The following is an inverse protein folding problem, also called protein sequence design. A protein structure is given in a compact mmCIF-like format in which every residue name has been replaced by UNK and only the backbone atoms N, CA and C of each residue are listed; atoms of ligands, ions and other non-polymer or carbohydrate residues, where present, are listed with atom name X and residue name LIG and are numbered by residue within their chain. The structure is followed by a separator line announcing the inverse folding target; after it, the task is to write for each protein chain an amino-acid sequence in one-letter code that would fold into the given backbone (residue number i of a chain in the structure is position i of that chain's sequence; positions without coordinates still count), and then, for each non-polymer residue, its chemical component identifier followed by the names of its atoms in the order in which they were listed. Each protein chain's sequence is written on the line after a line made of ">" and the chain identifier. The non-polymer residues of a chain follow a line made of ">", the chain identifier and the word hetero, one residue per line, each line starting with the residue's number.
data_IF_128955320164
#
_entry.id   IF_128955320164
#
_cell.length_a   1.000
_cell.length_b   1.000
_cell.length_c   1.000
_cell.angle_alpha   90.00
_cell.angle_beta   90.00
_cell.angle_gamma   90.00
#
_symmetry.space_group_name_H-M   'P 1'
#
loop_
_entity.id
_entity.type
_entity.pdbx_description
1 polymer ?
#
# COMPACT_ATOMS: atom_id res chain seq x y z
N UNK A 1 -20.50 -6.26 13.79
CA UNK A 1 -20.39 -7.23 14.17
C UNK A 1 -18.90 -7.11 13.82
N UNK A 2 -17.59 -6.96 14.71
CA UNK A 2 -16.04 -6.75 15.10
C UNK A 2 -15.56 -8.20 15.41
N UNK A 3 -14.95 -8.91 14.69
CA UNK A 3 -13.76 -9.89 14.92
C UNK A 3 -12.82 -9.51 15.50
N UNK A 4 -12.78 -8.43 16.51
CA UNK A 4 -11.61 -7.79 17.05
C UNK A 4 -10.68 -8.98 18.17
N UNK A 5 -11.29 -9.96 18.36
CA UNK A 5 -10.33 -11.49 19.21
C UNK A 5 -10.13 -12.57 17.94
N UNK A 6 -10.33 -12.49 16.73
CA UNK A 6 -10.13 -13.70 15.84
C UNK A 6 -8.70 -13.58 15.03
N UNK A 7 -7.88 -14.70 15.70
CA UNK A 7 -6.47 -15.10 15.35
C UNK A 7 -6.58 -16.66 15.48
N UNK A 8 -7.53 -17.47 14.90
CA UNK A 8 -7.38 -18.75 14.14
C UNK A 8 -6.16 -19.31 13.03
N UNK A 9 -5.60 -20.32 13.44
CA UNK A 9 -4.95 -20.77 12.72
C UNK A 9 -5.63 -21.19 11.03
N UNK A 10 -5.68 -20.51 10.07
CA UNK A 10 -5.91 -20.67 9.03
C UNK A 10 -5.28 -20.52 7.46
N UNK A 11 -3.76 -20.63 7.88
CA UNK A 11 -3.25 -20.52 6.90
C UNK A 11 -3.22 -21.72 5.80
N UNK A 12 -3.52 -22.64 6.16
CA UNK A 12 -3.99 -23.91 5.72
C UNK A 12 -5.35 -23.75 4.75
N UNK A 13 -5.90 -22.67 4.71
CA UNK A 13 -7.32 -23.02 3.92
C UNK A 13 -6.67 -22.64 1.94
N UNK A 14 -7.34 -23.61 1.71
CA UNK A 14 -7.74 -23.86 0.39
C UNK A 14 -8.24 -22.26 0.08
N UNK A 15 -7.89 -21.33 -1.14
CA UNK A 15 -8.60 -20.29 -1.23
C UNK A 15 -8.55 -19.81 -2.58
N UNK A 16 -7.81 -20.74 -3.10
CA UNK A 16 -7.40 -20.54 -4.77
C UNK A 16 -9.11 -20.88 -5.44
N UNK A 17 -10.20 -20.74 -4.96
CA UNK A 17 -11.71 -20.31 -5.57
C UNK A 17 -11.96 -19.13 -5.42
N UNK A 18 -11.58 -18.15 -4.19
CA UNK A 18 -11.93 -16.92 -3.90
C UNK A 18 -12.00 -16.23 -4.39
N UNK A 19 -12.89 -15.48 -5.54
CA UNK A 19 -13.28 -14.31 -6.30
C UNK A 19 -12.74 -12.70 -5.36
N UNK A 20 -13.24 -12.70 -4.07
CA UNK A 20 -13.60 -11.35 -3.40
C UNK A 20 -13.16 -11.75 -1.96
N UNK A 21 -11.66 -10.80 -1.43
CA UNK A 21 -11.58 -10.69 0.05
C UNK A 21 -11.70 -9.83 0.65
N UNK A 22 -12.23 -8.58 0.00
CA UNK A 22 -12.58 -7.35 0.26
C UNK A 22 -13.38 -7.38 2.01
N UNK A 23 -12.44 -6.18 3.01
CA UNK A 23 -12.84 -6.50 4.37
C UNK A 23 -13.10 -7.86 4.95
N UNK A 24 -12.17 -9.00 4.65
CA UNK A 24 -12.42 -10.31 5.56
C UNK A 24 -11.72 -9.96 6.69
N UNK A 25 -10.80 -9.46 7.18
CA UNK A 25 -10.18 -8.95 8.39
C UNK A 25 -10.04 -7.60 8.83
N UNK A 26 -11.38 -6.74 8.42
CA UNK A 26 -11.26 -5.29 8.46
C UNK A 26 -12.29 -5.30 10.46
N UNK A 27 -11.45 -4.81 11.22
CA UNK A 27 -11.62 -4.65 12.40
C UNK A 27 -10.94 -5.80 13.22
N UNK A 28 -10.45 -6.59 12.64
CA UNK A 28 -9.86 -7.88 13.35
C UNK A 28 -8.15 -7.69 14.20
N UNK A 29 -8.56 -6.50 15.18
CA UNK A 29 -7.30 -6.08 15.69
C UNK A 29 -6.52 -6.59 16.02
N UNK A 30 -6.80 -8.48 16.61
CA UNK A 30 -5.99 -9.32 17.17
C UNK A 30 -5.66 -10.25 16.64
N UNK A 31 -5.84 -10.29 14.51
CA UNK A 31 -5.71 -11.16 14.09
C UNK A 31 -4.16 -10.68 13.66
N UNK A 32 -3.00 -12.09 13.22
CA UNK A 32 -1.69 -11.97 13.24
C UNK A 32 -1.01 -13.66 12.88
N UNK A 33 -2.25 -14.40 11.86
CA UNK A 33 -1.74 -15.99 11.59
C UNK A 33 -1.38 -15.82 10.38
N UNK A 34 -0.52 -16.70 10.05
CA UNK A 34 0.19 -16.82 8.60
C UNK A 34 -0.73 -17.31 7.62
N UNK A 35 -0.78 -16.23 6.47
CA UNK A 35 -1.29 -16.63 5.32
C UNK A 35 -0.61 -16.27 4.18
N UNK A 36 0.16 -16.58 3.72
CA UNK A 36 1.70 -16.04 3.04
C UNK A 36 1.38 -16.79 2.15
N UNK A 37 1.24 -18.42 2.22
CA UNK A 37 0.87 -19.35 1.45
C UNK A 37 -0.23 -19.68 1.14
N UNK A 38 -1.55 -18.65 0.77
CA UNK A 38 -2.87 -18.69 0.04
C UNK A 38 -1.96 -18.01 -1.37
N UNK A 39 -3.02 -19.11 -2.32
CA UNK A 39 -3.10 -18.37 -3.40
C UNK A 39 -4.15 -17.49 -3.87
N UNK A 40 -3.91 -16.31 -4.20
CA UNK A 40 -4.60 -15.16 -4.27
C UNK A 40 -5.18 -15.03 -5.95
N UNK A 41 -4.42 -16.31 -6.63
CA UNK A 41 -4.53 -15.47 -8.39
C UNK A 41 -5.95 -15.29 -8.94
N UNK A 42 -6.88 -15.50 -8.17
CA UNK A 42 -8.25 -15.41 -8.70
C UNK A 42 -8.52 -14.54 -8.25
N UNK A 43 -8.27 -13.49 -7.05
CA UNK A 43 -8.74 -12.64 -6.52
C UNK A 43 -8.94 -11.46 -6.93
N UNK A 44 -9.59 -10.86 -7.17
CA UNK A 44 -10.04 -9.53 -7.76
C UNK A 44 -10.06 -8.35 -6.98
N UNK A 45 -10.10 -8.24 -5.50
CA UNK A 45 -10.65 -7.39 -4.85
C UNK A 45 -10.21 -7.50 -3.41
N UNK A 46 -9.18 -6.84 -2.59
CA UNK A 46 -8.65 -7.27 -1.56
C UNK A 46 -8.84 -5.39 -0.76
N UNK A 47 -9.89 -4.88 -1.12
CA UNK A 47 -10.50 -3.51 -0.19
C UNK A 47 -10.74 -3.62 0.97
N UNK A 48 -9.92 -3.08 1.85
CA UNK A 48 -10.61 -2.91 3.15
C UNK A 48 -9.82 -4.31 3.86
N UNK A 49 -9.01 -5.05 3.42
CA UNK A 49 -9.09 -6.30 3.93
C UNK A 49 -8.78 -6.29 5.36
N UNK A 50 -7.44 -5.83 5.83
CA UNK A 50 -6.84 -5.24 6.81
C UNK A 50 -7.08 -3.87 7.61
N UNK A 51 -8.18 -3.31 7.12
CA UNK A 51 -8.15 -2.02 7.94
C UNK A 51 -8.94 -2.45 9.34
N UNK A 52 -7.89 -1.38 10.37
CA UNK A 52 -8.02 -1.71 11.88
C UNK A 52 -7.76 -2.65 12.02
N UNK A 53 -7.06 -4.12 11.55
CA UNK A 53 -6.30 -5.12 12.09
C UNK A 53 -4.99 -4.70 12.50
N UNK A 54 -4.86 -3.97 13.86
CA UNK A 54 -4.08 -3.07 14.23
C UNK A 54 -2.53 -4.25 14.56
N UNK A 55 -2.91 -5.69 14.86
CA UNK A 55 -1.87 -6.25 15.00
C UNK A 55 -1.00 -7.43 13.82
N UNK A 56 -1.84 -7.28 12.69
CA UNK A 56 -1.13 -7.88 11.29
C UNK A 56 -0.01 -7.67 11.07
N UNK A 57 0.74 -8.33 10.61
CA UNK A 57 2.01 -7.88 10.29
C UNK A 57 2.92 -9.52 9.82
N UNK A 58 2.00 -10.14 9.19
CA UNK A 58 2.61 -11.26 8.46
C UNK A 58 2.88 -11.18 6.85
N UNK A 59 4.02 -12.19 6.48
CA UNK A 59 4.17 -11.85 5.40
C UNK A 59 3.68 -12.59 4.25
N UNK A 60 3.11 -11.46 3.27
CA UNK A 60 2.22 -11.39 2.03
C UNK A 60 2.89 -11.11 0.92
N UNK A 61 4.09 -11.30 0.29
CA UNK A 61 5.05 -10.82 -0.32
C UNK A 61 4.80 -11.96 -1.61
N UNK A 62 4.45 -13.39 -1.17
CA UNK A 62 4.01 -14.21 -2.15
C UNK A 62 2.36 -14.21 -2.62
N UNK A 63 1.79 -13.06 -2.55
CA UNK A 63 0.24 -12.93 -2.90
C UNK A 63 0.69 -12.59 -4.47
N UNK A 64 -0.37 -13.34 -5.37
CA UNK A 64 -0.66 -12.60 -6.36
C UNK A 64 -1.54 -11.48 -6.54
N UNK A 65 -1.33 -10.64 -6.42
CA UNK A 65 -2.27 -9.17 -6.68
C UNK A 65 -2.42 -8.31 -7.93
N UNK A 66 -1.71 -9.26 -8.99
CA UNK A 66 -1.73 -9.18 -10.94
C UNK A 66 -3.11 -8.41 -11.19
N UNK A 67 -4.40 -8.99 -10.38
CA UNK A 67 -5.63 -8.96 -11.14
C UNK A 67 -6.33 -7.87 -10.33
N UNK A 68 -5.28 -7.45 -9.47
CA UNK A 68 -6.06 -6.54 -8.76
C UNK A 68 -6.39 -5.15 -8.80
N UNK A 69 -7.81 -4.66 -8.93
CA UNK A 69 -7.86 -2.67 -9.72
C UNK A 69 -8.18 -1.73 -8.67
N UNK A 70 -8.44 -2.30 -7.04
CA UNK A 70 -8.74 -1.56 -6.04
C UNK A 70 -8.02 -2.08 -4.96
N UNK A 71 -7.36 -1.36 -4.23
CA UNK A 71 -6.97 -1.33 -3.28
C UNK A 71 -6.79 -0.48 -1.50
N UNK A 72 -8.39 0.31 -1.35
CA UNK A 72 -8.38 1.22 -1.26
C UNK A 72 -8.16 0.76 0.08
N UNK A 73 -8.36 1.20 1.09
CA UNK A 73 -8.06 1.72 2.62
C UNK A 73 -7.36 -0.03 3.08
N UNK A 74 -6.44 -0.57 2.85
CA UNK A 74 -6.25 -2.02 2.58
C UNK A 74 -5.26 -2.19 4.03
N UNK A 75 -4.72 -1.35 4.39
CA UNK A 75 -3.84 -1.58 5.61
C UNK A 75 -4.18 -0.23 6.64
N UNK A 76 -5.65 0.16 6.51
CA UNK A 76 -5.62 1.82 6.78
C UNK A 76 -5.81 1.24 8.74
N UNK A 77 -4.81 1.78 9.26
CA UNK A 77 -5.11 1.52 10.68
C UNK A 77 -4.36 0.52 11.26
N UNK A 78 -3.57 -0.82 9.97
CA UNK A 78 -2.67 -1.82 10.41
C UNK A 78 -1.72 -1.45 10.92
N UNK A 79 -1.78 -1.16 11.91
CA UNK A 79 -0.30 -0.20 12.50
C UNK A 79 1.13 -1.02 13.10
N UNK A 80 1.12 -2.42 12.93
CA UNK A 80 1.84 -2.92 13.04
C UNK A 80 2.41 -3.29 11.47
N UNK A 81 1.65 -3.45 10.80
CA UNK A 81 2.02 -3.83 9.31
C UNK A 81 3.24 -3.08 8.83
N UNK A 82 4.38 -3.80 8.25
CA UNK A 82 5.70 -3.52 7.68
C UNK A 82 6.15 -4.77 7.29
N UNK A 83 5.94 -5.45 6.39
CA UNK A 83 6.21 -6.57 5.30
C UNK A 83 6.68 -6.01 4.14
N UNK A 84 7.35 -6.56 3.63
CA UNK A 84 8.01 -6.18 2.06
C UNK A 84 7.33 -6.39 0.90
N UNK A 85 6.46 -5.82 0.63
CA UNK A 85 5.19 -5.62 -0.66
C UNK A 85 6.17 -4.86 -1.45
N UNK A 86 7.32 -4.84 -1.75
CA UNK A 86 7.69 -4.02 -3.19
C UNK A 86 7.66 -4.82 -4.22
N UNK A 87 7.92 -5.83 -4.65
CA UNK A 87 7.63 -7.06 -5.21
C UNK A 87 6.37 -7.08 -6.32
N UNK A 88 5.19 -6.52 -5.43
CA UNK A 88 4.19 -6.92 -6.07
C UNK A 88 3.63 -5.63 -7.23
N UNK A 89 3.25 -6.70 -8.24
CA UNK A 89 2.22 -6.01 -9.08
C UNK A 89 1.33 -5.62 -9.36
N UNK A 90 1.55 -4.36 -8.94
CA UNK A 90 0.19 -3.60 -8.86
C UNK A 90 -0.12 -2.65 -9.94
N UNK A 91 0.31 -2.85 -11.44
CA UNK A 91 -0.04 -2.37 -12.48
C UNK A 91 -1.15 -2.17 -13.02
N UNK A 92 -2.52 -2.87 -12.40
CA UNK A 92 -3.94 -3.12 -12.87
C UNK A 92 -4.50 -2.13 -11.50
N UNK A 93 -3.92 -1.88 -10.60
CA UNK A 93 -4.58 -1.29 -9.68
C UNK A 93 -4.83 0.39 -10.21
N UNK A 94 -5.72 0.94 -10.15
CA UNK A 94 -6.14 1.93 -10.05
C UNK A 94 -6.63 2.95 -9.14
N UNK A 95 -6.39 2.89 -7.39
CA UNK A 95 -7.33 3.42 -6.26
C UNK A 95 -6.70 2.57 -5.15
N UNK A 96 -6.22 3.39 -4.53
CA UNK A 96 -5.13 3.33 -3.20
C UNK A 96 -5.37 4.45 -2.01
N UNK A 97 -6.84 4.64 -2.30
CA UNK A 97 -7.23 5.78 -1.39
C UNK A 97 -7.00 4.87 0.25
N UNK A 98 -6.34 6.12 0.54
CA UNK A 98 -5.95 5.62 2.13
C UNK A 98 -5.18 4.49 2.80
N UNK A 99 -4.80 3.73 1.43
CA UNK A 99 -3.83 2.44 1.50
C UNK A 99 -3.81 1.83 2.72
N UNK A 100 -2.36 3.06 3.47
CA UNK A 100 -2.02 2.34 4.15
C UNK A 100 -1.77 3.60 5.73
N UNK A 101 -2.84 4.78 5.49
CA UNK A 101 -3.52 5.62 6.65
C UNK A 101 -3.33 5.17 7.69
N UNK A 102 -2.56 5.43 8.48
CA UNK A 102 -2.34 5.35 10.11
C UNK A 102 -1.58 3.66 10.07
N UNK A 103 -0.78 2.99 9.15
CA UNK A 103 -0.41 2.15 9.30
C UNK A 103 1.06 2.30 9.87
N UNK A 104 1.12 2.80 10.73
CA UNK A 104 2.35 3.55 11.40
C UNK A 104 4.09 2.91 11.87
N UNK A 105 3.99 1.78 11.85
CA UNK A 105 5.25 1.09 11.26
C UNK A 105 5.74 1.00 9.98
N UNK A 106 4.88 0.93 9.23
CA UNK A 106 5.00 0.67 7.56
C UNK A 106 6.04 1.70 7.36
N UNK A 107 7.17 1.05 6.66
CA UNK A 107 8.48 1.68 6.04
C UNK A 107 9.40 0.64 4.96
N UNK A 108 8.44 0.67 3.80
CA UNK A 108 9.13 -0.18 2.91
C UNK A 108 9.20 0.60 1.32
N UNK A 109 10.22 -0.37 0.78
CA UNK A 109 10.35 0.29 -1.00
C UNK A 109 9.68 0.07 -1.67
N UNK A 110 8.95 0.96 -2.54
CA UNK A 110 7.59 0.88 -3.08
C UNK A 110 8.20 1.66 -4.55
N UNK A 111 9.56 1.84 -4.77
CA UNK A 111 9.88 2.39 -5.87
C UNK A 111 9.89 1.76 -7.10
N UNK A 112 9.49 -0.13 -6.98
CA UNK A 112 9.22 -0.87 -8.54
C UNK A 112 7.98 -0.84 -8.49
N UNK A 113 7.16 -0.10 -8.19
CA UNK A 113 5.61 -0.49 -7.66
C UNK A 113 4.99 0.47 -9.78
N UNK A 114 4.58 -0.27 -10.27
CA UNK A 114 4.28 0.76 -11.77
C UNK A 114 2.28 1.39 -11.45
N UNK A 115 2.72 2.40 -11.17
CA UNK A 115 1.33 3.28 -10.34
C UNK A 115 1.00 4.05 -11.56
N UNK A 116 1.05 3.69 -12.72
CA UNK A 116 0.67 4.20 -13.96
C UNK A 116 -0.80 4.30 -14.20
N UNK A 117 -1.43 3.82 -13.95
CA UNK A 117 -2.70 3.46 -13.45
C UNK A 117 -3.38 4.29 -12.48
N UNK A 118 -2.79 4.63 -11.68
CA UNK A 118 -3.92 4.76 -10.28
C UNK A 118 -3.89 6.02 -10.09
N UNK A 119 -5.51 6.39 -10.32
CA UNK A 119 -6.41 7.63 -10.21
C UNK A 119 -6.36 8.01 -9.09
N UNK A 120 -6.18 7.84 -8.19
CA UNK A 120 -6.71 8.16 -6.67
C UNK A 120 -5.37 7.61 -5.56
N UNK A 121 -4.62 8.26 -5.04
CA UNK A 121 -3.70 8.29 -3.90
C UNK A 121 -3.94 9.08 -2.99
N UNK A 122 -5.40 9.35 -2.41
CA UNK A 122 -5.66 10.77 -1.47
C UNK A 122 -5.53 10.08 -0.21
N UNK A 123 -4.78 10.90 0.99
CA UNK A 123 -4.38 10.00 2.17
C UNK A 123 -3.78 8.56 2.35
N UNK A 124 -3.05 8.48 1.16
CA UNK A 124 -2.34 7.40 1.26
C UNK A 124 -1.59 6.76 2.60
N UNK A 125 -0.62 7.87 2.76
CA UNK A 125 0.04 7.39 3.73
C UNK A 125 -0.30 8.57 5.13
N UNK A 126 -0.96 9.10 5.34
CA UNK A 126 -1.59 9.77 5.84
C UNK A 126 -1.05 9.44 7.48
N UNK A 127 -0.57 10.18 8.61
CA UNK A 127 0.30 9.66 9.61
C UNK A 127 0.84 8.18 9.37
N UNK A 128 1.89 8.22 8.77
CA UNK A 128 2.79 7.25 8.00
C UNK A 128 3.63 8.61 7.56
N UNK A 129 5.06 7.72 8.29
CA UNK A 129 6.40 8.58 7.69
C UNK A 129 7.44 7.55 7.30
N UNK A 130 7.49 7.38 5.46
CA UNK A 130 8.55 6.30 5.34
C UNK A 130 10.06 7.11 5.45
N UNK A 131 10.80 6.35 5.77
CA UNK A 131 12.22 6.92 5.86
C UNK A 131 12.84 7.40 4.42
N UNK A 132 13.27 8.48 4.60
CA UNK A 132 14.26 8.91 3.68
C UNK A 132 14.71 8.00 2.09
N UNK A 133 15.31 7.28 2.73
CA UNK A 133 15.87 6.30 1.18
C UNK A 133 14.57 5.67 0.47
N UNK A 134 13.68 5.14 1.87
CA UNK A 134 11.98 4.57 0.99
C UNK A 134 11.79 5.47 0.06
N UNK A 135 11.74 6.89 0.52
CA UNK A 135 11.18 7.51 -0.34
C UNK A 135 11.48 8.25 -1.42
N UNK A 136 12.93 8.36 -1.01
CA UNK A 136 13.49 8.71 -2.55
C UNK A 136 13.34 7.47 -3.58
N UNK A 137 13.77 6.24 -2.78
CA UNK A 137 13.39 5.08 -4.03
C UNK A 137 11.88 5.29 -4.92
N UNK A 138 10.98 5.42 -3.69
CA UNK A 138 9.27 5.84 -4.36
C UNK A 138 9.54 6.76 -5.37
N UNK A 139 9.65 7.78 -5.21
CA UNK A 139 10.17 9.44 -6.28
C UNK A 139 10.86 8.58 -7.45
N UNK A 140 11.84 8.33 -7.27
CA UNK A 140 12.64 8.11 -8.32
C UNK A 140 12.52 6.73 -9.51
N UNK A 141 11.94 5.74 -8.52
CA UNK A 141 10.81 4.79 -9.50
C UNK A 141 10.10 5.06 -9.93
N UNK A 142 8.90 5.99 -9.68
CA UNK A 142 7.90 6.37 -10.29
C UNK A 142 7.77 7.69 -11.26
N UNK A 143 8.61 8.56 -11.02
CA UNK A 143 8.92 9.30 -11.87
C UNK A 143 9.57 8.90 -13.40
N UNK A 144 10.24 7.59 -13.33
CA UNK A 144 10.26 6.80 -14.76
C UNK A 144 8.91 6.20 -15.57
N UNK A 145 8.09 6.37 -15.10
CA UNK A 145 6.78 5.97 -15.64
C UNK A 145 5.79 6.79 -15.78
N UNK A 146 4.70 6.70 -17.28
CA UNK A 146 4.00 7.42 -17.81
C UNK A 146 2.64 7.77 -17.06
N UNK A 147 2.92 7.99 -15.69
CA UNK A 147 1.91 8.36 -15.08
C UNK A 147 0.27 8.91 -15.25
N UNK A 148 -0.47 8.89 -14.79
CA UNK A 148 -1.76 9.89 -15.09
C UNK A 148 -1.76 11.10 -14.45
N UNK A 149 -2.21 12.14 -15.44
CA UNK A 149 -2.32 13.84 -14.69
C UNK A 149 -3.38 14.04 -13.69
N UNK A 150 -2.87 14.64 -12.70
CA UNK A 150 -4.05 15.36 -11.65
C UNK A 150 -4.36 14.62 -10.61
N UNK A 151 -3.24 13.40 -10.66
CA UNK A 151 -3.48 12.60 -9.13
C UNK A 151 -3.06 13.64 -7.92
N UNK A 152 -3.46 13.56 -6.76
CA UNK A 152 -3.50 14.07 -5.33
C UNK A 152 -2.86 12.73 -4.74
N UNK A 153 -1.43 13.08 -4.06
CA UNK A 153 -0.81 11.68 -3.53
C UNK A 153 -0.35 12.33 -2.06
N UNK A 154 -0.77 11.76 -0.92
CA UNK A 154 -0.11 12.04 0.20
C UNK A 154 0.51 11.02 0.16
N UNK A 155 2.14 11.54 0.77
CA UNK A 155 3.38 11.06 1.40
C UNK A 155 3.14 10.65 2.53
N UNK A 156 2.62 11.46 3.77
CA UNK A 156 2.57 11.85 4.82
C UNK A 156 3.46 13.12 5.56
N UNK A 157 4.12 12.35 6.84
CA UNK A 157 5.62 13.10 6.85
C UNK A 157 6.85 12.90 5.93
N UNK A 158 6.79 12.16 5.42
CA UNK A 158 8.04 11.69 4.38
C UNK A 158 8.63 12.41 4.02
N UNK A 159 10.19 12.58 4.27
CA UNK A 159 10.87 13.63 3.98
C UNK A 159 11.79 12.77 2.68
N UNK A 160 12.36 13.66 1.33
CA UNK A 160 12.87 13.34 0.35
C UNK A 160 14.52 14.01 0.49
N UNK A 161 15.16 13.25 -0.02
CA UNK A 161 16.86 14.03 -0.44
C UNK A 161 16.53 15.01 -1.71
N UNK A 162 18.08 15.48 -1.46
CA UNK A 162 18.34 16.37 -2.92
C UNK A 162 18.35 15.45 -3.77
N UNK A 163 18.73 13.99 -3.80
CA UNK A 163 18.90 13.01 -4.72
C UNK A 163 17.38 13.13 -5.39
N UNK A 164 16.03 12.96 -4.68
CA UNK A 164 14.92 12.73 -5.15
C UNK A 164 14.13 14.09 -5.54
N UNK A 165 15.07 15.26 -5.61
CA UNK A 165 14.26 16.92 -5.47
C UNK A 165 13.94 17.19 -7.10
N UNK A 166 14.52 17.17 -7.98
CA UNK A 166 14.19 16.66 -9.48
C UNK A 166 13.39 15.97 -9.78
N UNK A 167 13.36 14.58 -9.61
CA UNK A 167 11.92 13.49 -10.02
C UNK A 167 10.83 14.01 -9.05
N UNK A 168 10.94 14.46 -7.78
CA UNK A 168 9.32 14.91 -7.09
C UNK A 168 8.58 16.40 -8.03
N UNK A 169 9.67 17.12 -8.50
CA UNK A 169 9.40 18.21 -9.18
C UNK A 169 9.03 17.91 -10.43
N UNK A 170 9.62 16.67 -11.42
CA UNK A 170 9.32 16.38 -12.59
C UNK A 170 8.01 15.73 -12.48
N UNK A 171 7.47 15.10 -11.68
CA UNK A 171 5.93 14.30 -11.53
C UNK A 171 5.24 15.64 -11.22
N UNK A 172 5.30 16.40 -10.61
CA UNK A 172 3.97 17.42 -10.37
C UNK A 172 4.31 18.52 -11.29
N UNK A 173 5.88 19.02 -11.76
CA UNK A 173 5.32 19.61 -13.44
C UNK A 173 4.67 18.56 -14.64
N UNK A 174 5.48 17.23 -14.62
CA UNK A 174 4.74 16.66 -16.06
C UNK A 174 3.28 15.98 -16.28
N UNK A 175 2.76 15.72 -14.68
CA UNK A 175 1.88 14.75 -14.80
C UNK A 175 0.61 16.09 -13.69
N UNK A 176 1.61 17.31 -13.41
CA UNK A 176 0.30 17.93 -12.81
C UNK A 176 -0.25 17.43 -11.09
N UNK A 177 0.97 16.62 -10.53
CA UNK A 177 0.28 16.12 -9.39
C UNK A 177 0.25 17.34 -8.44
N UNK A 178 -0.34 16.95 -7.54
CA UNK A 178 -0.79 17.57 -5.84
C UNK A 178 0.25 16.66 -4.72
N UNK A 179 1.09 16.75 -4.66
CA UNK A 179 1.85 16.19 -3.59
C UNK A 179 1.83 16.73 -2.58
N UNK A 180 1.74 16.30 -1.11
CA UNK A 180 1.81 16.10 0.39
C UNK A 180 2.24 15.66 1.08
N UNK A 181 3.66 16.22 1.77
CA UNK A 181 4.95 15.50 2.03
C UNK A 181 5.73 16.10 2.95
N UNK A 182 6.58 15.74 3.82
CA UNK A 182 7.39 16.49 4.44
C UNK A 182 8.19 17.18 3.99
N UNK A 183 9.01 17.43 2.42
CA UNK A 183 9.23 18.61 1.94
C UNK A 183 11.10 17.61 1.85
N UNK A 184 12.13 18.39 1.39
CA UNK A 184 13.15 18.24 1.35
C UNK A 184 13.85 17.95 2.73
N UNK A 185 14.87 17.27 2.75
CA UNK A 185 15.60 17.39 4.18
C UNK A 185 16.52 18.38 4.59
N UNK A 186 16.56 18.87 5.28
CA UNK A 186 17.46 20.07 5.57
C UNK A 186 19.01 19.79 5.31
#
# INVERSE_FOLDING_TARGET
>A
WTATSFNQPIGTWNVSGVSKMESMFREASSFNQDIGAWDTSTVTNIGSMFLEASSFNQDISAWNISGITSMRYMFRGASSFNQDIGAWDVSSVTDMYEMFRSASSFDQDLGAWNVSQVINMREMFLSVTLSTANYDGLLIGWSSLNLQSGVNFHAGGSQYSSAAADERQYIIDTFSWTISDGGQVP
#
